data_IF_965666074534
#
_entry.id   IF_965666074534
#
_cell.length_a   1.000
_cell.length_b   1.000
_cell.length_c   1.000
_cell.angle_alpha   90.00
_cell.angle_beta   90.00
_cell.angle_gamma   90.00
#
_symmetry.space_group_name_H-M   'P 1'
#
loop_
_entity.id
_entity.type
_entity.pdbx_description
1 polymer ?
#
# COMPACT_ATOMS: atom_id res chain seq x y z
N UNK A 1 4.16 -19.77 16.31
CA UNK A 1 4.65 -18.42 16.29
C UNK A 1 4.27 -17.15 16.29
N UNK A 2 3.86 -16.48 17.55
CA UNK A 2 2.74 -14.85 17.77
C UNK A 2 3.58 -14.11 17.58
N UNK A 3 3.34 -13.32 16.51
CA UNK A 3 4.31 -11.51 15.92
C UNK A 3 3.42 -10.56 16.21
N UNK A 4 4.08 -9.76 16.83
CA UNK A 4 2.75 -8.36 17.27
C UNK A 4 3.24 -7.54 15.92
N UNK A 5 2.66 -7.21 14.89
CA UNK A 5 2.88 -6.24 14.29
C UNK A 5 2.87 -4.62 14.15
N UNK A 6 3.75 -3.43 14.21
CA UNK A 6 3.32 -2.62 14.78
C UNK A 6 3.89 -1.35 13.16
N UNK A 7 2.89 -0.82 12.42
CA UNK A 7 2.61 0.07 11.48
C UNK A 7 2.29 1.44 11.52
N UNK A 8 3.77 2.44 11.16
CA UNK A 8 2.98 3.70 11.48
C UNK A 8 4.07 4.86 10.56
N UNK A 9 4.47 4.21 9.47
CA UNK A 9 5.14 4.97 8.41
C UNK A 9 4.91 6.38 8.02
N UNK A 10 3.45 6.44 8.11
CA UNK A 10 2.70 7.68 7.36
C UNK A 10 1.64 8.06 8.60
N UNK A 11 0.71 7.95 8.04
CA UNK A 11 -0.57 8.42 8.56
C UNK A 11 -2.15 7.25 9.11
N UNK A 12 -1.38 6.47 8.81
CA UNK A 12 -2.17 5.00 9.66
C UNK A 12 -1.49 4.81 10.83
N UNK A 13 -2.23 4.42 12.43
CA UNK A 13 -1.76 3.81 13.32
C UNK A 13 -1.81 2.42 13.10
N UNK A 14 -0.80 1.55 12.98
CA UNK A 14 -1.72 -0.18 12.83
C UNK A 14 -1.25 -1.24 13.70
N UNK A 15 -2.00 -1.76 14.41
CA UNK A 15 -1.54 -3.07 15.47
C UNK A 15 -1.65 -4.19 14.71
N UNK A 16 -1.11 -5.19 14.97
CA UNK A 16 -1.95 -6.48 14.61
C UNK A 16 -1.20 -7.85 15.29
N UNK A 17 -2.00 -9.02 15.40
CA UNK A 17 -1.42 -10.32 16.14
C UNK A 17 -1.71 -11.51 14.91
N UNK A 18 -0.54 -11.83 14.58
CA UNK A 18 -0.41 -12.60 13.40
C UNK A 18 0.13 -14.05 14.10
N UNK A 19 -0.18 -15.22 14.06
CA UNK A 19 -0.13 -16.34 14.61
C UNK A 19 0.46 -17.83 13.05
N UNK A 20 1.52 -18.23 12.80
CA UNK A 20 2.18 -18.78 11.74
C UNK A 20 1.57 -20.14 11.89
N UNK A 21 0.62 -20.62 12.73
CA UNK A 21 -0.77 -21.64 12.32
C UNK A 21 -2.35 -21.40 12.49
N UNK A 22 -2.15 -20.35 12.88
CA UNK A 22 -3.84 -19.77 12.97
C UNK A 22 -4.12 -18.72 12.15
N UNK A 23 -2.58 -18.27 11.53
CA UNK A 23 -3.20 -17.11 10.71
C UNK A 23 -3.62 -15.29 11.70
N UNK A 24 -4.03 -14.41 10.96
CA UNK A 24 -4.04 -13.34 11.71
C UNK A 24 -5.30 -13.39 12.39
N UNK A 25 -4.97 -13.04 13.62
CA UNK A 25 -5.97 -13.04 15.14
C UNK A 25 -6.68 -12.09 15.10
N UNK A 26 -6.30 -10.60 15.39
CA UNK A 26 -6.72 -9.49 15.35
C UNK A 26 -5.78 -8.35 15.05
N UNK A 27 -6.67 -7.46 14.39
CA UNK A 27 -5.66 -6.29 14.23
C UNK A 27 -6.42 -4.74 14.62
N UNK A 28 -5.88 -4.01 14.75
CA UNK A 28 -6.82 -2.82 14.99
C UNK A 28 -6.39 -1.49 13.89
N UNK A 29 -6.69 -0.52 13.96
CA UNK A 29 -6.19 0.66 12.70
C UNK A 29 -7.06 1.62 13.24
N UNK A 30 -5.97 3.02 13.19
CA UNK A 30 -6.29 4.48 13.64
C UNK A 30 -5.86 5.00 12.66
N UNK A 31 -6.90 5.43 11.43
CA UNK A 31 -6.87 6.53 10.45
C UNK A 31 -6.41 8.10 10.57
N UNK A 32 -5.38 8.47 10.53
CA UNK A 32 -5.18 10.36 11.05
C UNK A 32 -6.35 10.93 9.73
N UNK A 33 -6.49 10.69 8.50
CA UNK A 33 -7.36 10.72 7.18
C UNK A 33 -8.13 12.46 8.11
N UNK A 34 -9.26 12.19 9.07
CA UNK A 34 -9.80 13.18 9.72
C UNK A 34 -8.96 14.35 9.66
N UNK A 35 -8.05 14.19 10.56
CA UNK A 35 -7.02 15.52 11.35
C UNK A 35 -6.12 16.34 9.81
N UNK A 36 -5.60 15.32 8.86
CA UNK A 36 -4.92 15.71 8.28
C UNK A 36 -5.40 16.68 6.95
N UNK A 37 -7.05 16.08 6.67
CA UNK A 37 -8.04 16.54 5.77
C UNK A 37 -7.91 17.78 5.74
N UNK A 38 -7.86 18.67 6.70
CA UNK A 38 -7.81 20.13 6.94
C UNK A 38 -6.75 21.04 6.38
N UNK A 39 -5.39 19.85 6.45
CA UNK A 39 -4.06 21.17 5.62
C UNK A 39 -4.26 20.56 4.42
N UNK A 40 -5.30 19.64 3.77
CA UNK A 40 -4.86 19.62 2.43
C UNK A 40 -3.67 18.10 1.65
N UNK A 41 -3.49 17.48 3.12
CA UNK A 41 -2.32 16.64 2.70
C UNK A 41 -1.70 15.83 3.56
N UNK A 42 -1.01 14.90 4.40
CA UNK A 42 -0.63 14.73 5.59
C UNK A 42 0.96 15.86 5.83
N UNK A 43 0.42 15.99 7.33
CA UNK A 43 1.58 17.13 8.49
C UNK A 43 2.07 15.86 8.99
N UNK A 44 3.51 15.70 9.05
CA UNK A 44 4.76 15.09 9.91
C UNK A 44 4.36 14.85 10.60
N UNK A 45 4.83 16.32 11.61
CA UNK A 45 4.73 16.86 12.69
C UNK A 45 3.75 16.06 13.87
N UNK A 46 2.67 16.32 13.03
CA UNK A 46 1.47 16.27 13.60
C UNK A 46 1.08 14.44 13.50
N UNK A 47 1.30 13.44 12.63
CA UNK A 47 1.60 12.11 11.84
C UNK A 47 2.24 11.66 13.26
N UNK A 48 3.69 12.21 13.70
CA UNK A 48 4.26 11.71 14.76
C UNK A 48 3.64 11.58 16.54
N UNK A 49 2.84 12.77 16.18
CA UNK A 49 2.44 12.81 17.39
C UNK A 49 1.34 12.18 17.60
N UNK A 50 0.03 11.76 16.98
CA UNK A 50 -1.02 11.35 16.99
C UNK A 50 -0.60 9.54 16.75
N UNK A 51 0.48 9.00 17.07
CA UNK A 51 1.25 8.07 16.82
C UNK A 51 1.44 7.47 18.00
N UNK A 52 2.22 8.18 19.00
CA UNK A 52 2.41 7.96 20.26
C UNK A 52 1.09 7.99 20.78
N UNK A 53 -0.35 8.31 20.92
CA UNK A 53 -1.74 8.84 21.28
C UNK A 53 -1.84 7.34 21.25
N UNK A 54 -2.08 6.87 19.94
CA UNK A 54 -2.81 5.49 19.55
C UNK A 54 -2.55 4.49 19.60
N UNK A 55 -1.08 4.03 19.89
CA UNK A 55 -0.31 2.96 19.67
C UNK A 55 -0.81 2.06 20.96
N UNK A 56 -0.46 2.57 21.82
CA UNK A 56 -0.99 2.09 23.29
C UNK A 56 -2.61 1.56 23.56
N UNK A 57 -3.38 2.47 22.88
CA UNK A 57 -4.87 1.83 22.86
C UNK A 57 -4.86 0.64 22.01
N UNK A 58 -4.42 1.22 20.71
CA UNK A 58 -4.69 -0.40 19.85
C UNK A 58 -3.97 -1.68 20.43
N UNK A 59 -2.82 -1.46 20.91
CA UNK A 59 -2.23 -2.46 21.41
C UNK A 59 -3.00 -3.99 22.44
N UNK A 60 -4.07 -2.49 23.51
CA UNK A 60 -5.30 -3.02 24.29
C UNK A 60 -5.75 -3.95 23.95
N UNK A 61 -6.51 -2.73 22.31
CA UNK A 61 -7.73 -3.45 21.58
C UNK A 61 -6.73 -5.04 21.44
N UNK A 62 -5.89 -5.19 19.97
CA UNK A 62 -5.72 -6.57 19.64
C UNK A 62 -5.46 -7.38 20.51
N UNK A 63 -4.71 -7.15 21.96
CA UNK A 63 -4.55 -8.05 22.89
C UNK A 63 -5.91 -8.29 23.51
N UNK A 64 -7.05 -7.66 23.61
CA UNK A 64 -8.56 -7.83 23.91
C UNK A 64 -9.20 -8.54 22.76
N UNK A 65 -9.34 -8.57 21.74
CA UNK A 65 -9.67 -8.84 20.64
C UNK A 65 -9.36 -10.26 20.05
N UNK A 66 -7.42 -10.73 20.71
CA UNK A 66 -7.22 -11.87 20.31
C UNK A 66 -7.40 -12.99 21.33
N UNK A 67 -7.79 -12.79 22.45
CA UNK A 67 -7.44 -13.17 24.03
C UNK A 67 -6.02 -13.57 23.85
N UNK A 68 -5.07 -12.99 23.64
CA UNK A 68 -3.81 -13.72 23.86
C UNK A 68 -3.49 -12.63 25.06
N UNK A 69 -2.20 -13.23 25.54
CA UNK A 69 -1.76 -12.58 26.54
C UNK A 69 -0.06 -11.49 26.12
N UNK A 70 0.37 -11.30 27.19
CA UNK A 70 1.23 -10.52 26.33
C UNK A 70 2.80 -11.20 26.51
N UNK A 71 2.59 -12.25 27.49
CA UNK A 71 3.27 -13.21 27.55
C UNK A 71 3.85 -14.62 26.28
N UNK A 72 2.40 -14.29 25.51
CA UNK A 72 2.32 -15.19 24.52
C UNK A 72 3.22 -14.71 23.02
N UNK A 73 3.68 -13.55 22.84
CA UNK A 73 4.13 -12.75 21.74
C UNK A 73 5.63 -13.15 22.05
N UNK A 74 5.71 -13.85 20.65
CA UNK A 74 7.17 -14.75 20.87
C UNK A 74 8.19 -13.58 20.22
N UNK A 75 7.34 -12.62 19.02
CA UNK A 75 8.67 -11.62 18.71
C UNK A 75 7.91 -10.40 17.93
N UNK A 76 8.22 -8.75 17.91
CA UNK A 76 7.48 -7.68 17.39
C UNK A 76 8.27 -7.65 16.41
N UNK A 77 7.56 -6.99 15.19
CA UNK A 77 7.96 -6.35 14.27
C UNK A 77 7.53 -5.26 14.09
N UNK A 78 8.25 -4.36 13.14
CA UNK A 78 8.00 -2.87 13.26
C UNK A 78 8.76 -2.34 11.89
N UNK A 79 7.43 -1.15 11.24
CA UNK A 79 8.19 -0.66 10.00
C UNK A 79 9.18 0.13 10.32
N UNK A 80 10.38 -0.36 10.07
CA UNK A 80 11.78 0.18 10.13
C UNK A 80 11.88 1.22 8.76
N UNK A 81 10.89 1.29 7.73
CA UNK A 81 10.97 2.10 6.79
C UNK A 81 10.54 1.67 5.30
N UNK A 82 10.33 1.97 3.94
CA UNK A 82 10.52 3.85 3.94
C UNK A 82 9.57 4.59 4.74
N UNK A 83 9.54 5.75 5.25
CA UNK A 83 8.21 6.37 5.60
C UNK A 83 8.78 7.81 5.72
N UNK A 84 7.76 8.59 6.61
CA UNK A 84 8.14 9.82 7.60
C UNK A 84 8.81 9.55 8.75
N UNK A 85 10.02 10.25 8.57
CA UNK A 85 11.09 9.72 9.61
C UNK A 85 10.21 10.01 10.91
N UNK A 86 9.72 10.75 11.59
CA UNK A 86 9.19 11.04 13.02
C UNK A 86 8.29 10.03 13.17
N UNK A 87 7.63 9.65 11.97
CA UNK A 87 6.77 8.66 12.44
C UNK A 87 7.08 7.12 12.68
N UNK A 88 8.33 6.93 11.43
CA UNK A 88 8.62 5.57 11.77
C UNK A 88 9.60 5.59 13.21
N UNK A 89 10.24 6.67 14.00
CA UNK A 89 10.89 6.41 14.73
C UNK A 89 9.88 6.75 16.15
N UNK A 90 8.55 7.13 16.07
CA UNK A 90 7.70 6.23 16.99
C UNK A 90 7.23 5.26 17.22
N UNK A 91 6.62 4.77 15.98
CA UNK A 91 6.67 3.04 15.89
C UNK A 91 7.91 2.40 16.15
N UNK A 92 9.20 2.37 16.02
CA UNK A 92 10.05 1.65 16.39
C UNK A 92 10.53 1.93 17.89
N UNK A 93 10.20 3.15 18.29
CA UNK A 93 10.63 3.50 19.69
C UNK A 93 9.70 2.71 20.41
N UNK A 94 8.55 2.37 20.42
CA UNK A 94 7.39 1.92 20.98
C UNK A 94 7.70 0.11 20.53
N UNK A 95 8.05 -0.04 19.74
CA UNK A 95 8.45 -1.79 19.68
C UNK A 95 9.28 -1.86 20.01
N UNK A 96 10.61 -1.53 20.17
CA UNK A 96 11.62 -1.59 21.26
C UNK A 96 11.46 -2.03 22.73
N UNK A 97 11.04 -0.31 22.99
CA UNK A 97 10.49 -0.49 24.12
C UNK A 97 9.84 -2.13 24.68
N UNK A 98 8.47 -2.11 24.12
CA UNK A 98 7.99 -3.09 24.51
C UNK A 98 8.33 -4.55 24.76
N UNK A 99 9.18 -4.52 23.33
CA UNK A 99 10.10 -5.77 23.43
C UNK A 99 11.04 -5.59 24.58
N UNK A 100 12.37 -5.16 24.96
CA UNK A 100 12.66 -4.81 26.34
C UNK A 100 12.16 -5.04 27.33
N UNK A 101 10.58 -4.82 27.39
CA UNK A 101 9.65 -4.89 28.70
C UNK A 101 9.82 -6.32 28.98
N UNK A 102 8.67 -7.20 27.73
CA UNK A 102 8.59 -8.03 27.86
C UNK A 102 10.05 -9.06 27.19
N UNK A 103 10.69 -9.11 27.30
CA UNK A 103 12.05 -9.72 26.98
C UNK A 103 11.71 -10.60 25.42
N UNK A 104 11.50 -10.04 24.70
CA UNK A 104 11.29 -10.55 23.22
C UNK A 104 12.37 -9.79 22.35
N UNK A 105 12.27 -10.68 20.85
CA UNK A 105 12.86 -10.10 20.00
C UNK A 105 12.22 -9.22 19.18
N UNK A 106 13.12 -8.03 18.84
CA UNK A 106 12.47 -7.26 17.73
C UNK A 106 13.18 -7.40 16.32
N UNK A 107 12.21 -7.61 15.08
CA UNK A 107 12.65 -7.13 13.64
C UNK A 107 12.12 -6.48 12.79
N UNK A 108 12.62 -5.34 12.09
CA UNK A 108 12.37 -4.75 11.30
C UNK A 108 12.04 -5.15 9.88
N UNK A 109 10.97 -4.39 9.63
CA UNK A 109 10.32 -4.89 8.52
C UNK A 109 10.48 -3.30 7.07
N UNK A 110 10.66 -4.03 5.60
CA UNK A 110 10.64 -2.69 5.01
C UNK A 110 8.86 -2.75 4.44
N UNK A 111 8.42 -1.51 4.37
CA UNK A 111 7.35 -1.57 4.62
C UNK A 111 6.65 -1.87 3.17
N UNK A 112 7.03 -1.70 2.56
CA UNK A 112 6.17 -2.49 0.43
C UNK A 112 6.56 -3.79 1.13
N UNK A 113 7.82 -4.67 1.41
CA UNK A 113 7.59 -5.75 1.55
C UNK A 113 5.97 -6.34 2.61
N UNK A 114 5.97 -5.18 3.15
CA UNK A 114 4.57 -5.50 3.99
C UNK A 114 3.26 -5.88 3.33
N UNK A 115 2.98 -4.91 2.04
CA UNK A 115 2.30 -4.73 0.72
C UNK A 115 2.41 -5.46 -0.15
N UNK A 116 3.46 -6.09 -0.32
CA UNK A 116 3.70 -7.10 -1.37
C UNK A 116 3.62 -8.59 -1.01
N UNK A 117 3.23 -8.71 0.39
CA UNK A 117 2.67 -10.12 1.28
C UNK A 117 1.47 -9.82 1.97
N UNK A 118 0.92 -8.62 2.05
CA UNK A 118 -0.37 -8.46 2.24
C UNK A 118 -1.42 -9.48 1.82
N UNK A 119 -1.27 -9.52 0.50
CA UNK A 119 -2.56 -10.64 -0.32
C UNK A 119 -2.24 -12.20 0.34
N UNK A 120 -1.49 -12.40 1.01
CA UNK A 120 -0.98 -14.08 1.28
C UNK A 120 -2.02 -14.03 2.53
N UNK A 121 -2.31 -12.70 3.29
CA UNK A 121 -3.04 -12.79 4.42
C UNK A 121 -5.14 -13.73 4.38
N UNK A 122 -5.05 -13.89 2.79
CA UNK A 122 -5.98 -14.66 2.79
C UNK A 122 -6.21 -16.07 2.77
N UNK A 123 -7.36 -17.06 2.86
CA UNK A 123 -7.19 -18.32 3.36
C UNK A 123 -6.70 -19.34 2.24
N UNK A 124 -6.20 -18.70 0.92
CA UNK A 124 -6.01 -19.42 0.04
C UNK A 124 -4.72 -18.40 -0.76
N UNK A 125 -3.79 -18.54 0.11
CA UNK A 125 -2.50 -17.18 -0.54
C UNK A 125 -2.45 -17.94 -1.66
N UNK A 126 -1.61 -16.85 -2.81
CA UNK A 126 -1.27 -17.22 -3.95
C UNK A 126 0.50 -17.60 -3.78
N UNK A 127 0.53 -19.05 -3.99
CA UNK A 127 1.99 -19.27 -4.02
C UNK A 127 2.92 -18.85 -4.67
N UNK A 128 3.72 -18.26 -4.32
CA UNK A 128 5.37 -18.13 -5.37
C UNK A 128 5.79 -19.27 -6.27
N UNK A 129 6.59 -18.51 -7.52
CA UNK A 129 6.96 -16.71 -7.65
C UNK A 129 5.74 -16.52 -8.70
N UNK A 130 5.14 -15.00 -7.85
CA UNK A 130 4.09 -13.96 -8.39
C UNK A 130 4.67 -12.87 -9.49
N UNK A 131 3.95 -12.20 -10.62
CA UNK A 131 4.06 -10.81 -10.59
C UNK A 131 3.23 -9.62 -9.78
N UNK A 132 3.92 -8.82 -8.84
CA UNK A 132 3.28 -7.99 -7.73
C UNK A 132 2.60 -6.72 -8.69
N UNK A 133 1.73 -6.17 -8.44
CA UNK A 133 1.58 -4.49 -9.05
C UNK A 133 1.47 -3.94 -7.79
N UNK A 134 2.43 -3.33 -7.34
CA UNK A 134 2.37 -2.22 -6.13
C UNK A 134 2.03 -1.07 -6.44
N UNK A 135 0.81 -0.97 -5.50
CA UNK A 135 -0.07 0.79 -6.56
C UNK A 135 -0.39 1.46 -5.10
N UNK A 136 0.32 2.56 -4.55
CA UNK A 136 -0.07 3.22 -3.55
C UNK A 136 -0.12 4.99 -3.95
N UNK A 137 -0.29 5.59 -2.40
CA UNK A 137 -0.04 7.36 -2.41
C UNK A 137 1.62 7.38 -3.21
N UNK A 138 2.41 6.72 -2.85
CA UNK A 138 3.86 6.95 -3.04
C UNK A 138 5.00 6.16 -3.98
N UNK A 139 3.85 4.84 -4.20
CA UNK A 139 4.75 4.16 -4.95
C UNK A 139 3.98 3.27 -6.56
N UNK A 140 4.49 3.03 -7.60
CA UNK A 140 4.12 2.31 -8.79
C UNK A 140 4.68 1.73 -9.09
N UNK A 141 5.03 0.25 -8.72
CA UNK A 141 6.24 -1.13 -9.08
C UNK A 141 5.41 -1.79 -9.52
N UNK A 142 6.10 -2.81 -10.79
CA UNK A 142 5.40 -3.84 -11.42
C UNK A 142 6.70 -4.96 -10.70
N UNK A 143 6.63 -5.58 -9.66
CA UNK A 143 8.20 -6.36 -9.64
C UNK A 143 7.16 -7.98 -9.77
N UNK A 144 8.92 -9.01 -9.73
CA UNK A 144 8.51 -10.44 -9.60
C UNK A 144 8.98 -10.55 -8.01
N UNK A 145 8.37 -11.13 -7.95
CA UNK A 145 8.49 -11.64 -6.12
C UNK A 145 8.56 -13.43 -6.49
N UNK A 146 9.82 -13.69 -6.16
CA UNK A 146 10.23 -15.03 -6.13
C UNK A 146 10.16 -15.74 -4.92
N UNK A 147 10.16 -15.16 -4.06
CA UNK A 147 10.43 -15.88 -2.61
C UNK A 147 9.80 -14.53 -1.43
N UNK A 148 9.83 -14.47 -0.15
CA UNK A 148 9.98 -13.50 1.25
C UNK A 148 11.41 -13.45 0.56
N UNK A 149 11.78 -11.63 0.85
CA UNK A 149 13.02 -11.07 0.52
C UNK A 149 13.50 -11.55 -0.60
N UNK A 150 12.91 -11.74 -1.80
CA UNK A 150 13.69 -12.29 -3.19
C UNK A 150 12.69 -10.97 -4.09
N UNK A 151 13.21 -9.71 -4.73
CA UNK A 151 12.09 -9.15 -5.28
C UNK A 151 12.97 -8.34 -6.56
N UNK A 152 12.42 -8.81 -7.30
CA UNK A 152 13.51 -8.04 -9.20
C UNK A 152 12.63 -6.96 -9.79
N UNK A 153 12.73 -5.77 -9.61
CA UNK A 153 11.78 -4.36 -10.18
C UNK A 153 11.73 -4.58 -12.12
N UNK A 154 10.43 -4.92 -12.04
CA UNK A 154 10.33 -4.69 -13.70
C UNK A 154 10.15 -3.59 -14.33
N UNK A 155 9.12 -2.63 -13.92
CA UNK A 155 9.51 -1.35 -13.89
C UNK A 155 8.78 -0.56 -12.51
N UNK A 156 9.23 0.83 -12.89
CA UNK A 156 8.53 1.56 -11.74
C UNK A 156 7.85 3.21 -12.54
N UNK A 157 7.39 3.70 -11.83
CA UNK A 157 6.90 5.08 -12.27
C UNK A 157 8.25 5.88 -12.27
N UNK A 158 8.29 6.48 -13.16
CA UNK A 158 9.27 7.31 -13.80
C UNK A 158 9.07 9.31 -12.98
N UNK A 159 8.25 9.65 -12.56
CA UNK A 159 7.68 10.46 -11.85
C UNK A 159 6.37 10.42 -10.81
N UNK A 160 5.24 10.83 -11.23
CA UNK A 160 4.02 10.48 -10.20
C UNK A 160 3.78 9.41 -9.95
N UNK A 161 3.82 9.11 -8.18
CA UNK A 161 2.57 7.43 -8.11
C UNK A 161 1.16 7.75 -8.55
N UNK A 162 0.61 6.65 -8.94
CA UNK A 162 -0.11 6.61 -9.62
C UNK A 162 -1.69 7.41 -8.59
N UNK A 163 -1.42 7.00 -7.19
CA UNK A 163 -2.39 7.57 -5.85
C UNK A 163 -2.24 9.20 -6.03
N UNK A 164 -0.74 9.39 -5.75
CA UNK A 164 -0.38 10.91 -6.10
C UNK A 164 -1.28 11.57 -7.21
N UNK A 165 -0.91 10.71 -8.02
CA UNK A 165 -1.82 11.59 -9.61
C UNK A 165 -3.57 11.66 -9.20
N UNK A 166 -3.63 10.70 -8.68
CA UNK A 166 -4.99 10.60 -8.13
C UNK A 166 -5.42 11.28 -6.94
N UNK A 167 -4.99 11.92 -5.82
CA UNK A 167 -4.71 13.25 -5.06
C UNK A 167 -4.84 14.37 -5.62
N UNK A 168 -3.91 14.37 -6.52
CA UNK A 168 -3.58 15.44 -7.23
C UNK A 168 -4.93 15.94 -8.39
N UNK A 169 -5.35 14.94 -8.75
CA UNK A 169 -6.80 15.17 -9.65
C UNK A 169 -7.72 15.58 -8.70
N UNK A 170 -8.08 15.07 -7.48
CA UNK A 170 -9.13 15.28 -6.40
C UNK A 170 -9.13 16.86 -6.39
N UNK A 171 -7.96 17.54 -5.80
CA UNK A 171 -7.76 18.51 -5.94
C UNK A 171 -7.95 19.74 -6.84
N UNK A 172 -7.69 19.62 -7.79
CA UNK A 172 -7.99 20.07 -9.31
C UNK A 172 -9.44 20.53 -9.34
N UNK A 173 -10.02 18.92 -9.32
CA UNK A 173 -11.68 18.70 -9.40
C UNK A 173 -12.59 20.01 -8.07
N UNK A 174 -11.67 20.17 -6.84
CA UNK A 174 -12.08 20.74 -5.69
C UNK A 174 -12.71 19.54 -5.24
N UNK A 175 -12.26 18.35 -4.77
CA UNK A 175 -12.56 17.29 -4.21
C UNK A 175 -11.76 17.46 -2.69
N UNK A 176 -12.56 16.40 -1.40
CA UNK A 176 -11.75 15.81 -0.64
C UNK A 176 -10.46 15.55 -0.43
N UNK A 177 -10.25 15.24 0.27
CA UNK A 177 -8.75 14.19 1.02
C UNK A 177 -9.13 12.59 1.68
N UNK A 178 -9.02 11.41 1.54
CA UNK A 178 -8.04 11.47 0.49
C UNK A 178 -8.65 11.67 -0.88
N UNK A 179 -7.68 11.91 -1.99
CA UNK A 179 -8.85 11.84 -3.21
C UNK A 179 -8.94 10.88 -4.15
N UNK A 180 -8.13 9.91 -3.84
CA UNK A 180 -8.04 8.31 -4.38
C UNK A 180 -9.82 8.10 -4.60
N UNK A 181 -10.47 7.64 -3.27
CA UNK A 181 -11.87 7.17 -3.57
C UNK A 181 -12.92 8.69 -3.74
N UNK A 182 -12.08 9.77 -3.87
CA UNK A 182 -13.35 10.35 -4.12
C UNK A 182 -13.50 10.38 -5.47
N UNK A 183 -12.61 10.84 -6.65
CA UNK A 183 -12.20 10.44 -7.85
C UNK A 183 -12.79 9.33 -8.46
N UNK A 184 -12.52 8.37 -7.57
CA UNK A 184 -13.19 7.05 -8.18
C UNK A 184 -15.03 6.99 -7.87
N UNK A 185 -15.39 7.09 -6.83
CA UNK A 185 -16.68 7.58 -6.47
C UNK A 185 -17.06 8.52 -7.79
N UNK A 186 -16.40 9.73 -7.95
CA UNK A 186 -17.20 10.38 -8.85
C UNK A 186 -17.16 9.85 -10.00
N UNK A 187 -15.85 9.62 -10.81
CA UNK A 187 -16.09 8.80 -12.05
C UNK A 187 -16.77 7.74 -12.63
N UNK A 188 -17.79 7.21 -11.41
CA UNK A 188 -19.02 6.47 -11.74
C UNK A 188 -20.18 7.10 -12.38
N UNK A 189 -20.23 8.14 -11.96
CA UNK A 189 -21.24 8.96 -12.94
C UNK A 189 -20.31 9.73 -13.72
N UNK A 190 -19.49 9.92 -14.65
CA UNK A 190 -18.94 10.43 -15.63
C UNK A 190 -19.37 9.14 -16.82
N UNK A 191 -19.66 10.23 -18.00
CA UNK A 191 -19.83 9.15 -19.21
C UNK A 191 -18.76 8.81 -19.75
N UNK A 192 -18.75 7.30 -20.34
CA UNK A 192 -17.66 6.76 -20.98
C UNK A 192 -17.42 7.44 -22.52
N UNK A 193 -15.86 7.72 -22.24
CA UNK A 193 -15.34 8.82 -23.89
C UNK A 193 -15.86 9.71 -23.80
N UNK A 194 -16.93 10.72 -22.99
CA UNK A 194 -16.72 11.86 -23.08
C UNK A 194 -15.82 12.99 -23.22
N UNK A 195 -14.49 12.57 -22.05
CA UNK A 195 -13.40 13.21 -22.46
C UNK A 195 -12.30 11.90 -22.32
N UNK A 196 -11.26 12.36 -23.24
CA UNK A 196 -9.92 11.33 -23.71
C UNK A 196 -9.17 11.63 -23.09
N UNK A 197 -8.16 11.14 -22.30
CA UNK A 197 -6.95 11.56 -21.81
C UNK A 197 -5.89 11.21 -21.99
N UNK A 198 -4.78 11.07 -21.95
CA UNK A 198 -3.57 10.71 -22.64
C UNK A 198 -3.32 9.62 -22.03
N UNK A 199 -2.95 8.36 -22.43
CA UNK A 199 -2.28 7.05 -21.74
C UNK A 199 -0.74 6.73 -21.66
N UNK A 200 -0.11 7.98 -20.47
CA UNK A 200 1.48 8.15 -20.89
C UNK A 200 2.43 6.60 -20.76
N UNK A 201 2.96 6.59 -21.24
CA UNK A 201 3.82 5.05 -21.53
C UNK A 201 3.56 3.94 -21.86
N UNK A 202 2.04 4.06 -22.34
CA UNK A 202 1.46 2.77 -22.58
C UNK A 202 1.83 2.29 -23.57
N UNK A 203 2.78 2.35 -25.14
CA UNK A 203 3.06 1.62 -26.03
C UNK A 203 5.07 2.31 -25.47
N UNK A 204 5.71 1.97 -24.70
CA UNK A 204 7.06 2.44 -24.60
C UNK A 204 7.83 1.27 -24.65
N UNK A 205 7.10 0.07 -24.36
CA UNK A 205 7.97 -1.12 -24.82
C UNK A 205 8.83 -1.50 -23.73
N UNK A 206 8.84 -0.85 -22.47
CA UNK A 206 9.06 -1.33 -21.48
C UNK A 206 7.85 -1.60 -20.25
N UNK A 207 8.21 -1.47 -18.92
CA UNK A 207 7.44 -1.48 -17.82
C UNK A 207 7.64 -0.64 -16.67
N UNK A 208 7.79 1.00 -17.36
CA UNK A 208 7.60 1.52 -16.49
C UNK A 208 6.53 2.75 -16.79
N UNK A 209 5.86 3.14 -15.86
CA UNK A 209 4.89 4.25 -15.58
C UNK A 209 5.23 5.90 -15.78
N UNK A 210 4.08 6.61 -15.79
CA UNK A 210 4.19 7.94 -15.93
C UNK A 210 2.69 8.31 -15.65
N UNK A 211 2.47 9.53 -14.59
CA UNK A 211 1.33 9.77 -14.37
C UNK A 211 1.50 11.36 -14.43
N UNK A 212 2.44 12.05 -14.48
CA UNK A 212 2.58 13.72 -14.20
C UNK A 212 2.03 13.99 -15.63
N UNK A 213 2.28 13.26 -16.76
CA UNK A 213 1.71 13.99 -18.10
C UNK A 213 0.13 13.91 -18.01
N UNK A 214 -0.70 12.97 -16.92
CA UNK A 214 -2.01 12.61 -17.03
C UNK A 214 -2.90 13.84 -16.04
N UNK A 215 -2.00 14.27 -15.36
CA UNK A 215 -2.60 15.21 -14.41
C UNK A 215 -2.73 16.72 -15.11
N UNK A 216 -1.37 16.82 -15.70
CA UNK A 216 -1.14 17.96 -16.80
C UNK A 216 -2.19 18.42 -17.26
N UNK A 217 -2.74 17.13 -18.28
CA UNK A 217 -3.96 17.00 -19.36
C UNK A 217 -5.53 17.06 -18.23
N UNK A 218 -5.46 17.06 -17.25
CA UNK A 218 -6.68 16.87 -16.67
C UNK A 218 -6.54 18.50 -16.17
N UNK A 219 -5.66 19.06 -15.97
CA UNK A 219 -5.21 20.61 -15.64
C UNK A 219 -5.94 21.50 -16.66
N UNK A 220 -5.22 20.99 -17.33
CA UNK A 220 -5.70 21.79 -19.30
C UNK A 220 -7.15 21.72 -18.83
N UNK A 221 -8.21 20.57 -19.42
CA UNK A 221 -9.35 20.28 -19.12
C UNK A 221 -9.90 21.11 -18.48
N UNK A 222 -9.68 21.36 -17.24
CA UNK A 222 -10.43 21.99 -16.10
C UNK A 222 -10.04 23.22 -16.31
N UNK A 223 -9.07 23.80 -16.66
CA UNK A 223 -8.81 25.16 -17.60
C UNK A 223 -9.83 25.81 -18.59
N UNK A 224 -10.09 24.77 -19.28
CA UNK A 224 -11.11 24.96 -20.55
C UNK A 224 -12.28 25.40 -20.12
N UNK A 225 -12.66 24.25 -19.34
CA UNK A 225 -14.02 24.28 -18.74
C UNK A 225 -14.59 25.70 -17.68
N UNK A 226 -13.38 26.48 -17.27
CA UNK A 226 -12.81 27.69 -16.58
C UNK A 226 -13.50 26.82 -14.90
N UNK A 227 -14.08 28.35 -14.26
CA UNK A 227 -13.98 28.03 -13.08
C UNK A 227 -15.70 27.12 -12.27
N UNK A 228 -16.83 27.51 -13.16
CA UNK A 228 -17.61 27.08 -12.87
C UNK A 228 -17.97 25.40 -13.67
N UNK A 229 -17.28 24.42 -13.56
CA UNK A 229 -17.11 23.44 -14.08
C UNK A 229 -18.26 22.48 -13.36
N UNK A 230 -19.65 22.30 -14.24
CA UNK A 230 -20.70 21.54 -13.74
C UNK A 230 -20.28 20.14 -12.87
N UNK A 231 -21.22 19.86 -12.12
CA UNK A 231 -21.15 18.31 -11.58
C UNK A 231 -20.54 17.18 -12.55
N UNK A 232 -21.58 17.39 -14.10
CA UNK A 232 -21.10 16.65 -14.52
C UNK A 232 -19.96 16.48 -15.48
N UNK A 233 -19.18 17.63 -15.34
CA UNK A 233 -18.46 18.02 -16.24
C UNK A 233 -16.99 17.49 -15.07
N UNK A 234 -16.84 17.25 -14.39
CA UNK A 234 -16.19 17.28 -13.15
C UNK A 234 -16.12 15.49 -13.31
N UNK A 235 -17.50 15.06 -12.71
CA UNK A 235 -17.54 13.80 -13.43
C UNK A 235 -16.85 12.74 -14.59
N UNK A 236 -17.36 13.91 -15.79
CA UNK A 236 -16.74 13.11 -17.25
C UNK A 236 -15.06 13.02 -16.92
N UNK A 237 -14.83 13.97 -16.38
CA UNK A 237 -12.77 14.59 -16.34
C UNK A 237 -12.37 13.20 -15.89
N UNK A 238 -13.23 12.98 -14.10
CA UNK A 238 -13.01 11.95 -13.24
C UNK A 238 -12.73 10.70 -13.97
N UNK A 239 -14.05 10.41 -14.51
CA UNK A 239 -13.84 8.97 -15.28
C UNK A 239 -12.79 9.22 -16.62
N UNK A 240 -12.23 9.97 -17.64
CA UNK A 240 -11.15 9.86 -18.10
C UNK A 240 -9.87 9.70 -17.69
N UNK A 241 -9.88 10.26 -16.14
CA UNK A 241 -9.06 10.18 -15.88
C UNK A 241 -8.57 8.82 -14.97
N UNK A 242 -9.39 7.99 -14.47
CA UNK A 242 -9.80 6.97 -13.88
C UNK A 242 -9.40 5.66 -15.12
N UNK A 243 -10.46 6.20 -16.04
CA UNK A 243 -9.90 4.91 -17.43
C UNK A 243 -8.74 5.34 -18.02
N UNK A 244 -8.20 6.15 -18.27
CA UNK A 244 -6.38 6.40 -18.71
C UNK A 244 -5.49 5.51 -17.59
N UNK A 245 -5.58 6.03 -16.41
CA UNK A 245 -5.11 5.06 -15.12
C UNK A 245 -5.12 3.94 -15.32
N UNK A 246 -6.27 3.42 -14.90
CA UNK A 246 -6.71 1.71 -15.41
C UNK A 246 -6.41 1.24 -16.14
N UNK A 247 -6.63 1.88 -17.73
CA UNK A 247 -5.85 1.35 -18.85
C UNK A 247 -4.53 1.10 -19.09
N UNK A 248 -3.59 2.01 -18.68
CA UNK A 248 -1.82 1.63 -18.35
C UNK A 248 -1.29 0.85 -17.31
N UNK A 249 -2.51 0.80 -15.75
CA UNK A 249 -2.03 0.27 -14.95
C UNK A 249 -2.32 -1.51 -15.32
N UNK A 250 -3.17 -1.58 -16.01
CA UNK A 250 -3.90 -3.01 -16.63
C UNK A 250 -2.98 -3.68 -17.59
N UNK A 251 -2.72 -2.75 -18.68
CA UNK A 251 -1.56 -2.76 -19.70
C UNK A 251 -0.44 -3.01 -19.49
N UNK A 252 0.47 -2.33 -18.36
CA UNK A 252 1.77 -2.77 -17.79
C UNK A 252 1.61 -4.12 -17.11
N UNK A 253 0.92 -4.77 -15.91
CA UNK A 253 1.05 -5.63 -15.64
C UNK A 253 0.91 -7.02 -16.52
N UNK A 254 -0.03 -6.82 -17.34
CA UNK A 254 -0.30 -8.04 -18.67
C UNK A 254 0.85 -8.17 -19.07
N UNK A 255 1.75 -6.93 -19.66
CA UNK A 255 2.84 -7.29 -20.49
C UNK A 255 4.25 -7.88 -19.30
N UNK A 256 4.10 -7.52 -18.10
CA UNK A 256 5.22 -8.20 -17.22
C UNK A 256 4.76 -9.47 -17.08
N UNK A 257 3.33 -9.81 -17.02
CA UNK A 257 3.13 -11.60 -16.93
C UNK A 257 3.92 -12.46 -18.18
N UNK A 258 3.37 -11.52 -19.55
CA UNK A 258 4.21 -12.09 -20.63
C UNK A 258 5.74 -12.33 -20.41
N UNK A 259 6.08 -10.96 -20.01
CA UNK A 259 7.57 -10.87 -19.76
C UNK A 259 7.88 -12.40 -19.27
N UNK A 260 7.50 -12.26 -17.69
CA UNK A 260 8.06 -13.46 -16.92
C UNK A 260 7.73 -14.84 -17.39
N UNK A 261 6.87 -14.50 -18.12
CA UNK A 261 5.85 -15.73 -18.22
C UNK A 261 5.28 -16.74 -16.60
N UNK A 262 5.20 -15.56 -16.21
CA UNK A 262 4.38 -16.15 -15.10
C UNK A 262 2.76 -15.90 -14.98
N UNK A 263 2.03 -17.12 -14.31
CA UNK A 263 0.48 -16.67 -14.62
C UNK A 263 -0.50 -16.21 -13.53
N UNK A 264 0.24 -15.52 -12.54
CA UNK A 264 -0.31 -14.87 -10.80
C UNK A 264 0.13 -13.59 -10.72
N UNK A 265 -0.74 -12.92 -10.78
CA UNK A 265 -1.00 -11.17 -10.77
C UNK A 265 -1.54 -11.23 -8.69
N UNK A 266 -0.48 -10.46 -8.45
CA UNK A 266 -1.08 -9.80 -7.15
C UNK A 266 -0.71 -8.47 -7.16
N UNK A 267 -2.00 -7.93 -6.48
CA UNK A 267 -2.37 -6.45 -6.26
C UNK A 267 -2.27 -6.33 -4.92
N UNK A 268 -1.48 -5.00 -4.74
CA UNK A 268 -1.28 -4.69 -3.14
C UNK A 268 -1.23 -3.09 -3.08
N UNK A 269 -1.19 -2.29 -2.07
CA UNK A 269 -1.32 -0.58 -1.81
C UNK A 269 -2.74 -0.37 -2.69
N UNK A 270 -2.80 1.03 -1.69
CA UNK A 270 -4.32 1.45 -1.55
C UNK A 270 -5.21 1.70 -2.73
N UNK A 271 -4.38 2.06 -4.07
CA UNK A 271 -4.68 2.10 -5.44
C UNK A 271 -5.41 0.78 -5.82
N UNK A 272 -5.10 -0.44 -5.82
CA UNK A 272 -5.75 -1.90 -5.72
C UNK A 272 -7.06 -2.26 -5.03
N UNK A 273 -7.45 -1.08 -4.23
CA UNK A 273 -8.94 -1.06 -3.80
C UNK A 273 -9.90 -0.51 -5.14
N UNK A 274 -9.39 -0.50 -6.02
CA UNK A 274 -10.02 0.56 -7.12
C UNK A 274 -10.73 -0.27 -8.21
N UNK A 275 -12.15 0.28 -7.94
CA UNK A 275 -13.12 -1.09 -8.37
C UNK A 275 -12.72 -1.56 -9.68
N UNK A 276 -12.68 -0.27 -10.62
CA UNK A 276 -12.25 -0.45 -12.07
C UNK A 276 -11.38 -1.15 -12.23
N UNK A 277 -10.12 -0.77 -11.57
CA UNK A 277 -8.99 -1.77 -11.74
C UNK A 277 -9.29 -3.25 -11.25
N UNK A 278 -9.52 -3.42 -10.91
CA UNK A 278 -10.20 -4.73 -9.93
C UNK A 278 -11.10 -5.72 -10.93
N UNK A 279 -11.97 -4.89 -11.13
CA UNK A 279 -13.10 -5.20 -12.76
C UNK A 279 -12.43 -5.71 -14.21
N UNK A 280 -11.22 -5.00 -13.86
CA UNK A 280 -10.15 -4.62 -15.58
C UNK A 280 -9.31 -6.11 -15.63
N UNK A 281 -8.74 -5.94 -14.46
CA UNK A 281 -7.63 -6.81 -14.40
C UNK A 281 -8.42 -8.15 -13.86
N UNK A 282 -9.61 -8.08 -13.49
CA UNK A 282 -10.50 -9.96 -13.33
C UNK A 282 -10.73 -10.16 -14.73
N UNK A 283 -11.31 -9.31 -15.83
CA UNK A 283 -12.23 -9.99 -16.87
C UNK A 283 -10.76 -10.29 -17.91
N UNK A 284 -9.36 -9.59 -17.86
CA UNK A 284 -8.50 -9.66 -18.24
C UNK A 284 -7.62 -11.13 -18.12
N UNK A 285 -7.65 -11.54 -16.68
CA UNK A 285 -7.40 -12.75 -15.79
C UNK A 285 -8.25 -13.92 -16.73
N UNK A 286 -10.08 -14.07 -16.74
CA UNK A 286 -10.77 -14.90 -17.15
C UNK A 286 -10.23 -14.79 -18.87
N UNK A 287 -10.36 -14.17 -19.97
CA UNK A 287 -10.08 -13.87 -21.39
C UNK A 287 -8.31 -14.64 -21.37
N UNK A 288 -7.43 -14.64 -20.61
CA UNK A 288 -5.98 -14.42 -20.87
C UNK A 288 -5.45 -15.92 -20.01
N UNK A 289 -5.81 -16.78 -18.97
CA UNK A 289 -5.90 -17.72 -17.84
C UNK A 289 -4.80 -17.04 -17.37
N UNK A 290 -4.92 -16.51 -16.39
CA UNK A 290 -3.80 -16.09 -15.78
C UNK A 290 -4.65 -15.81 -14.17
N UNK A 291 -4.27 -15.61 -13.06
CA UNK A 291 -5.10 -15.71 -11.85
C UNK A 291 -4.45 -14.24 -11.41
N UNK A 292 -5.34 -13.34 -10.42
CA UNK A 292 -5.44 -12.09 -9.65
C UNK A 292 -5.71 -12.24 -8.51
N UNK A 293 -5.12 -11.80 -7.50
CA UNK A 293 -5.21 -11.90 -6.31
C UNK A 293 -4.94 -10.73 -5.67
N UNK A 294 -6.26 -10.18 -4.58
CA UNK A 294 -6.28 -9.05 -3.79
C UNK A 294 -5.98 -8.92 -2.60
N UNK A 295 -5.65 -8.33 -1.65
CA UNK A 295 -5.90 -8.65 -0.21
C UNK A 295 -7.48 -8.03 0.37
N UNK A 296 -7.77 -8.37 1.35
CA UNK A 296 -8.99 -8.08 1.77
C UNK A 296 -9.11 -6.51 1.70
N UNK A 297 -10.38 -5.98 1.27
CA UNK A 297 -10.57 -4.75 1.19
C UNK A 297 -9.79 -3.71 1.91
N UNK A 298 -10.54 -4.05 3.75
CA UNK A 298 -10.07 -3.53 5.04
C UNK A 298 -8.09 -3.45 5.53
N UNK A 299 -7.22 -4.51 4.29
CA UNK A 299 -6.13 -4.65 4.34
C UNK A 299 -5.26 -3.63 2.84
N UNK A 300 -5.94 -3.25 2.43
CA UNK A 300 -5.33 -2.79 1.34
C UNK A 300 -4.82 -1.14 1.07
N UNK A 301 -4.74 -0.70 2.33
CA UNK A 301 -3.64 0.35 2.98
C UNK A 301 -2.76 -0.03 4.25
N UNK A 302 -2.20 1.09 4.39
CA UNK A 302 -1.62 0.62 5.80
C UNK A 302 -1.83 0.16 7.03
N UNK A 303 -1.01 -1.06 7.28
CA UNK A 303 -2.03 -1.83 8.51
C UNK A 303 -1.05 -2.62 9.40
N UNK A 304 -1.07 -2.75 11.14
CA UNK A 304 -0.22 -3.68 11.72
C UNK A 304 -0.28 -5.10 10.97
N UNK A 305 -0.85 -5.61 10.62
CA UNK A 305 -1.42 -7.31 9.79
C UNK A 305 -0.48 -7.51 8.72
N UNK A 306 -0.13 -6.57 7.69
CA UNK A 306 1.19 -7.16 6.88
C UNK A 306 2.56 -6.60 6.96
N UNK A 307 2.97 -5.93 8.39
CA UNK A 307 3.75 -5.77 9.16
C UNK A 307 4.09 -7.27 10.02
N UNK A 308 3.07 -7.50 10.53
CA UNK A 308 3.02 -8.90 11.49
C UNK A 308 3.11 -10.01 10.64
N UNK A 309 2.80 -10.51 9.53
CA UNK A 309 2.51 -11.04 7.95
C UNK A 309 4.45 -11.12 7.94
N UNK A 310 4.97 -10.01 7.56
CA UNK A 310 6.18 -9.96 6.59
C UNK A 310 7.21 -10.20 8.05
N UNK A 311 6.99 -9.98 9.35
CA UNK A 311 7.93 -10.47 9.79
C UNK A 311 7.88 -11.59 10.68
N UNK A 312 7.00 -12.41 10.77
CA UNK A 312 6.54 -13.88 11.03
C UNK A 312 7.50 -14.39 9.66
N UNK A 313 6.92 -14.42 8.49
CA UNK A 313 7.49 -15.27 7.33
C UNK A 313 9.11 -14.48 7.38
N UNK A 314 9.48 -13.33 7.64
CA UNK A 314 11.06 -13.33 7.37
C UNK A 314 11.54 -14.40 8.79
N UNK A 315 11.34 -14.13 9.86
CA UNK A 315 11.83 -14.98 11.06
C UNK A 315 11.69 -16.71 10.76
N UNK A 316 10.49 -16.78 10.23
CA UNK A 316 10.59 -18.27 9.94
C UNK A 316 11.98 -18.45 8.74
N UNK A 317 12.25 -17.71 8.03
CA UNK A 317 13.28 -17.96 6.89
C UNK A 317 14.62 -17.41 7.52
N UNK A 318 14.84 -16.51 7.60
CA UNK A 318 16.04 -16.03 8.79
C UNK A 318 16.07 -15.68 10.68
N UNK A 319 15.98 -16.70 11.22
CA UNK A 319 15.75 -16.90 12.53
C UNK A 319 16.88 -15.56 13.68
N UNK A 320 17.90 -15.45 13.03
CA UNK A 320 18.91 -14.73 13.05
C UNK A 320 18.59 -12.85 12.82
N UNK A 321 17.78 -12.60 12.20
CA UNK A 321 17.05 -11.25 11.92
C UNK A 321 16.57 -11.01 13.64
N UNK A 322 16.35 -11.93 14.08
CA UNK A 322 15.68 -11.57 15.66
C UNK A 322 16.72 -10.88 16.74
N UNK A 323 16.46 -9.72 17.09
CA UNK A 323 17.78 -9.15 17.72
C UNK A 323 17.00 -8.63 18.97
N UNK A 324 17.69 -8.40 19.91
CA UNK A 324 17.41 -8.16 21.38
C UNK A 324 18.21 -7.02 21.97
N UNK A 325 19.33 -6.80 21.09
CA UNK A 325 19.93 -5.25 21.21
C UNK A 325 19.05 -4.33 21.37
N UNK A 326 17.78 -4.20 21.10
CA UNK A 326 17.24 -3.00 20.67
C UNK A 326 17.62 -1.85 20.36
N UNK A 327 18.72 -1.84 20.06
CA UNK A 327 19.48 -0.88 19.28
C UNK A 327 18.92 -0.94 17.92
N UNK A 328 18.23 0.96 17.56
CA UNK A 328 17.53 0.59 16.47
C UNK A 328 17.98 2.21 15.50
N UNK A 329 17.66 1.61 14.30
CA UNK A 329 17.78 2.88 12.78
C UNK A 329 16.56 2.96 12.27
N UNK A 330 15.91 3.77 11.81
CA UNK A 330 15.20 4.16 10.86
C UNK A 330 15.18 4.46 9.29
N UNK A 331 14.85 3.74 8.33
CA UNK A 331 15.09 3.91 6.80
C UNK A 331 14.08 4.74 6.21
N UNK A 332 14.28 6.37 6.28
CA UNK A 332 13.16 7.10 5.60
C UNK A 332 12.83 6.62 4.34
N UNK A 333 14.10 6.40 3.31
CA UNK A 333 14.36 6.19 2.08
C UNK A 333 15.27 4.89 2.33
N UNK A 334 14.45 3.74 2.04
CA UNK A 334 15.11 2.36 2.05
C UNK A 334 14.38 2.12 0.39
N UNK A 335 15.27 1.46 -0.65
CA UNK A 335 15.19 0.80 -2.12
C UNK A 335 15.13 -1.06 -1.35
N UNK A 336 13.93 -1.43 -1.66
CA UNK A 336 13.39 -2.89 -1.90
C UNK A 336 14.02 -3.83 -2.47
N UNK A 337 14.63 -3.31 -3.28
CA UNK A 337 15.94 -4.67 -3.71
C UNK A 337 17.42 -4.63 -3.24
N UNK A 338 17.17 -3.87 -2.06
CA UNK A 338 18.68 -3.93 -1.10
C UNK A 338 17.90 -4.42 0.31
N UNK A 339 16.98 -5.14 -0.16
CA UNK A 339 17.22 -6.07 1.23
C UNK A 339 17.97 -7.17 1.75
N UNK A 340 18.46 -7.32 2.59
CA UNK A 340 19.17 -8.34 2.96
C UNK A 340 18.87 -9.53 3.38
N UNK A 341 19.21 -10.50 3.72
CA UNK A 341 18.56 -12.19 3.17
C UNK A 341 19.11 -12.61 4.61
#
# INVERSE_FOLDING_TARGET
>A
MLVLGIESSCDETGLALYDTERGLLAHALHSQIAMHREYGGVVPELASRDHIRRALPLLEEVLEQSGAARGDIDAIAYTQGPGLAGALLVGASIANALAMAWNRPTVGIHHLEGHLLSPLLVNAPPPFPFVALLVSGGHTQLMRVTDVGVYETLGETLDDAAGEAFDKTAKLLGLGYPGGPEVSRLAEFGTPGAITLPRPMLHSGDLDFSFSGLKTAVLTHVKKLGPNICEQGKADIARGFVDAAVDVLAAKSIAALKRTKLKRLVVAGGVGANKQLRETLSAAAQKRGFEVHYPDLSLCTDNGAMIALAGAMRLARWPEQATRDYAFTVKPRWDLTSLER
#
